data_IF_324274817238
#
_entry.id   IF_324274817238
#
_cell.length_a   1.000
_cell.length_b   1.000
_cell.length_c   1.000
_cell.angle_alpha   90.00
_cell.angle_beta   90.00
_cell.angle_gamma   90.00
#
_symmetry.space_group_name_H-M   'P 1'
#
loop_
_entity.id
_entity.type
_entity.pdbx_description
1 polymer ?
#
# COMPACT_ATOMS: atom_id res chain seq x y z
N UNK A 1 -3.41 -1.60 -14.53
CA UNK A 1 -2.82 -2.69 -14.61
C UNK A 1 -1.53 -3.38 -13.49
N UNK A 2 -2.20 -4.15 -12.62
CA UNK A 2 -1.62 -4.47 -12.07
C UNK A 2 -0.17 -5.57 -12.53
N UNK A 3 0.61 -5.43 -12.04
CA UNK A 3 2.03 -6.16 -12.74
C UNK A 3 1.86 -7.42 -13.13
N UNK A 4 0.91 -7.89 -11.80
CA UNK A 4 0.63 -9.41 -11.83
C UNK A 4 -0.21 -9.89 -13.57
N UNK A 5 -1.31 -8.83 -14.27
CA UNK A 5 -2.20 -9.33 -14.73
C UNK A 5 -1.20 -9.69 -15.98
N UNK A 6 -0.19 -8.46 -16.19
CA UNK A 6 0.61 -9.23 -17.95
C UNK A 6 1.37 -10.58 -17.58
N UNK A 7 1.71 -11.07 -16.69
CA UNK A 7 2.04 -12.15 -16.49
C UNK A 7 0.40 -13.59 -16.85
N UNK A 8 -0.50 -13.14 -15.74
CA UNK A 8 -1.47 -13.96 -16.21
C UNK A 8 -1.77 -14.18 -17.76
N UNK A 9 -2.00 -13.20 -18.50
CA UNK A 9 -2.33 -13.16 -19.79
C UNK A 9 -1.36 -13.76 -20.72
N UNK A 10 0.01 -14.23 -20.31
CA UNK A 10 0.88 -14.66 -21.40
C UNK A 10 1.67 -15.87 -20.86
N UNK A 11 1.28 -15.90 -19.25
CA UNK A 11 1.47 -17.47 -18.93
C UNK A 11 0.65 -18.00 -17.94
N UNK A 12 0.17 -19.10 -18.70
CA UNK A 12 -0.89 -20.14 -17.99
C UNK A 12 -0.79 -20.14 -16.55
N UNK A 13 -1.66 -20.33 -15.54
CA UNK A 13 -1.66 -20.48 -13.83
C UNK A 13 -0.42 -19.79 -13.41
N UNK A 14 0.01 -18.79 -13.98
CA UNK A 14 1.04 -17.77 -13.29
C UNK A 14 0.68 -17.11 -11.52
N UNK A 15 -0.31 -17.41 -11.39
CA UNK A 15 -1.06 -16.80 -9.79
C UNK A 15 -0.60 -18.22 -9.05
N UNK A 16 -0.52 -19.21 -9.39
CA UNK A 16 -0.24 -20.61 -8.54
C UNK A 16 1.22 -20.98 -8.41
N UNK A 17 1.93 -20.21 -9.04
CA UNK A 17 3.35 -20.73 -9.60
C UNK A 17 4.08 -19.98 -8.09
N UNK A 18 5.14 -20.99 -7.38
CA UNK A 18 5.91 -20.55 -6.80
C UNK A 18 7.06 -19.16 -7.59
N UNK A 19 7.87 -18.75 -6.87
CA UNK A 19 8.88 -17.62 -7.54
C UNK A 19 9.93 -18.39 -8.38
N UNK A 20 10.36 -19.58 -7.52
CA UNK A 20 11.39 -20.24 -8.96
C UNK A 20 10.66 -20.86 -10.24
N UNK A 21 9.41 -21.48 -10.35
CA UNK A 21 8.35 -21.89 -11.25
C UNK A 21 8.32 -20.40 -12.30
N UNK A 22 7.68 -19.19 -11.57
CA UNK A 22 7.73 -18.05 -11.89
C UNK A 22 8.90 -17.40 -13.20
N UNK A 23 10.42 -17.38 -12.45
CA UNK A 23 11.02 -17.05 -13.41
C UNK A 23 11.17 -17.97 -14.23
N UNK A 24 11.21 -18.95 -14.56
CA UNK A 24 11.27 -20.45 -15.17
C UNK A 24 10.55 -20.18 -16.50
N UNK A 25 8.70 -20.12 -16.11
CA UNK A 25 7.82 -19.84 -17.17
C UNK A 25 8.37 -17.99 -18.03
N UNK A 26 8.87 -17.47 -17.10
CA UNK A 26 8.87 -15.60 -17.92
C UNK A 26 10.44 -16.27 -18.87
N UNK A 27 10.88 -16.87 -18.55
CA UNK A 27 12.35 -17.53 -19.19
C UNK A 27 11.57 -18.36 -20.56
N UNK A 28 11.07 -19.82 -20.77
CA UNK A 28 10.34 -19.89 -21.23
C UNK A 28 9.59 -19.27 -21.98
N UNK A 29 8.48 -18.21 -21.84
CA UNK A 29 7.91 -17.60 -22.71
C UNK A 29 8.63 -16.41 -22.90
N UNK A 30 9.87 -16.31 -22.59
CA UNK A 30 10.83 -14.97 -23.44
C UNK A 30 10.33 -13.73 -23.37
N UNK A 31 9.59 -13.57 -22.10
CA UNK A 31 9.15 -12.23 -21.99
C UNK A 31 9.85 -10.95 -20.99
N UNK A 32 11.00 -11.90 -20.75
CA UNK A 32 11.94 -10.96 -19.61
C UNK A 32 12.52 -10.02 -19.73
N UNK A 33 12.26 -9.27 -20.98
CA UNK A 33 12.93 -8.19 -21.32
C UNK A 33 11.46 -6.99 -21.35
N UNK A 34 10.50 -7.34 -21.92
CA UNK A 34 9.23 -6.56 -22.10
C UNK A 34 8.71 -5.61 -21.45
N UNK A 35 8.78 -5.77 -20.05
CA UNK A 35 8.19 -5.02 -18.99
C UNK A 35 9.11 -5.04 -17.58
N UNK A 36 8.97 -3.23 -17.57
CA UNK A 36 9.90 -2.86 -16.18
C UNK A 36 8.70 -2.91 -15.26
N UNK A 37 9.92 -3.14 -13.94
CA UNK A 37 9.43 -3.37 -12.67
C UNK A 37 9.95 -2.64 -11.55
N UNK A 38 8.88 -1.99 -10.27
CA UNK A 38 9.68 -1.68 -9.21
C UNK A 38 10.30 -3.04 -8.43
N UNK A 39 11.22 -2.23 -7.70
CA UNK A 39 12.21 -3.39 -6.89
C UNK A 39 10.95 -3.95 -6.03
N UNK A 40 10.01 -3.12 -5.51
CA UNK A 40 9.10 -3.92 -4.99
C UNK A 40 8.20 -5.19 -5.21
N UNK A 41 7.83 -4.69 -6.69
CA UNK A 41 7.28 -5.84 -7.35
C UNK A 41 8.04 -6.75 -7.78
N UNK A 42 9.45 -6.80 -8.05
CA UNK A 42 10.38 -7.88 -8.33
C UNK A 42 10.63 -9.09 -7.34
N UNK A 43 10.92 -8.30 -5.96
CA UNK A 43 10.97 -9.49 -4.99
C UNK A 43 9.14 -9.65 -4.91
N UNK A 44 8.42 -9.03 -5.03
CA UNK A 44 7.17 -9.49 -4.24
C UNK A 44 6.50 -10.43 -5.07
N UNK A 45 6.89 -10.62 -6.67
CA UNK A 45 6.76 -11.74 -8.02
C UNK A 45 7.49 -12.21 -8.07
N UNK A 46 8.73 -11.87 -7.74
CA UNK A 46 9.63 -13.55 -8.42
C UNK A 46 10.93 -13.41 -7.59
N UNK A 47 11.13 -12.67 -6.52
CA UNK A 47 11.86 -12.77 -5.18
C UNK A 47 13.25 -12.51 -5.94
N UNK A 48 13.45 -11.34 -7.10
CA UNK A 48 15.01 -10.77 -7.61
C UNK A 48 14.66 -9.32 -7.27
N UNK A 49 16.23 -8.99 -6.92
CA UNK A 49 16.91 -8.05 -7.40
C UNK A 49 17.72 -6.98 -8.35
N UNK A 50 17.61 -6.10 -8.63
CA UNK A 50 18.19 -5.62 -9.76
C UNK A 50 19.90 -6.07 -9.50
N UNK A 51 20.65 -6.15 -10.11
CA UNK A 51 22.09 -6.63 -9.94
C UNK A 51 22.60 -5.38 -9.71
N UNK A 52 24.17 -5.99 -9.02
CA UNK A 52 24.88 -5.02 -8.86
C UNK A 52 25.18 -3.54 -9.86
N UNK A 53 25.83 -3.77 -10.63
CA UNK A 53 25.75 -3.18 -12.09
C UNK A 53 24.40 -2.44 -13.36
N UNK A 54 23.39 -3.18 -12.38
CA UNK A 54 22.23 -3.04 -13.50
C UNK A 54 21.69 -1.19 -12.94
N UNK A 55 21.53 -0.87 -14.13
CA UNK A 55 21.03 0.43 -14.54
C UNK A 55 19.69 0.39 -14.93
N UNK A 56 19.02 1.62 -14.05
CA UNK A 56 17.42 1.45 -14.80
C UNK A 56 17.38 2.58 -15.90
N UNK A 57 16.57 1.98 -16.34
CA UNK A 57 16.48 2.88 -17.93
C UNK A 57 15.59 3.57 -17.83
N UNK A 58 14.47 3.60 -17.20
CA UNK A 58 13.22 4.03 -16.84
C UNK A 58 12.88 4.64 -15.19
N UNK A 59 12.34 5.73 -14.98
CA UNK A 59 11.85 5.95 -13.75
C UNK A 59 10.57 6.74 -13.52
N UNK A 60 10.19 7.21 -12.46
CA UNK A 60 9.08 8.24 -12.05
C UNK A 60 9.14 8.96 -11.07
N UNK A 61 8.77 10.28 -10.54
CA UNK A 61 8.71 10.09 -9.63
C UNK A 61 7.66 9.97 -8.44
N UNK A 62 7.98 9.82 -7.63
CA UNK A 62 6.37 9.39 -6.58
C UNK A 62 5.94 10.49 -6.02
N UNK A 63 4.38 10.01 -5.30
CA UNK A 63 3.96 11.29 -4.87
C UNK A 63 4.63 11.86 -3.33
N UNK A 64 5.28 10.79 -3.01
CA UNK A 64 6.26 11.28 -1.73
C UNK A 64 7.56 12.05 -2.16
N UNK A 65 7.47 12.29 -3.29
CA UNK A 65 8.99 13.42 -4.17
C UNK A 65 10.49 12.46 -4.23
N UNK A 66 10.28 11.00 -3.93
CA UNK A 66 11.15 10.23 -4.64
C UNK A 66 11.11 9.93 -5.70
N UNK A 67 12.48 9.69 -6.40
CA UNK A 67 12.41 8.84 -7.68
C UNK A 67 12.26 7.10 -7.72
N UNK A 68 11.73 6.77 -8.22
CA UNK A 68 11.48 4.73 -8.30
C UNK A 68 12.00 4.51 -9.69
N UNK A 69 13.09 4.08 -9.33
CA UNK A 69 13.78 3.15 -10.53
C UNK A 69 13.14 1.97 -11.23
N UNK A 70 13.01 1.59 -11.86
CA UNK A 70 11.71 0.45 -12.90
C UNK A 70 13.17 -0.44 -13.39
N UNK A 71 13.22 -1.51 -13.20
CA UNK A 71 14.13 -2.76 -13.80
C UNK A 71 13.53 -3.65 -14.63
N UNK A 72 13.80 -4.38 -15.64
CA UNK A 72 13.59 -5.94 -16.23
C UNK A 72 13.81 -6.80 -15.63
N UNK A 73 13.18 -8.04 -15.90
CA UNK A 73 13.85 -9.35 -15.06
C UNK A 73 15.58 -9.83 -15.40
N UNK A 74 15.43 -9.25 -16.82
CA UNK A 74 16.95 -9.63 -17.57
C UNK A 74 18.17 -9.17 -16.44
N UNK A 75 17.73 -7.97 -15.78
CA UNK A 75 19.01 -7.00 -15.30
C UNK A 75 18.92 -7.61 -13.78
N UNK A 76 18.08 -8.54 -13.48
CA UNK A 76 18.35 -9.18 -12.23
C UNK A 76 19.01 -10.25 -11.50
N UNK A 77 18.85 -10.41 -10.64
CA UNK A 77 19.40 -11.48 -9.71
C UNK A 77 18.70 -12.32 -8.54
N UNK A 78 18.97 -13.91 -8.16
CA UNK A 78 17.76 -14.15 -7.31
C UNK A 78 18.52 -13.89 -6.12
N UNK A 79 17.41 -13.56 -5.50
CA UNK A 79 17.53 -12.96 -3.76
C UNK A 79 17.77 -14.12 -3.01
N UNK A 80 18.27 -14.46 -1.96
CA UNK A 80 18.57 -15.47 -1.42
C UNK A 80 17.12 -16.25 -0.97
N UNK A 81 17.36 -17.78 -0.47
CA UNK A 81 16.29 -17.95 -0.23
C UNK A 81 15.51 -17.66 1.09
N UNK A 82 14.49 -17.97 1.54
CA UNK A 82 13.65 -17.35 2.35
C UNK A 82 14.03 -18.41 3.52
N UNK A 83 14.35 -18.25 4.72
CA UNK A 83 14.39 -19.42 5.84
C UNK A 83 13.36 -19.99 6.05
N UNK A 84 13.52 -21.86 5.63
CA UNK A 84 12.56 -22.29 6.35
C UNK A 84 12.54 -22.30 7.91
N UNK A 85 13.17 -21.91 8.56
CA UNK A 85 12.73 -22.01 9.95
C UNK A 85 11.50 -21.48 10.55
N UNK A 86 10.61 -21.78 10.70
CA UNK A 86 9.69 -21.66 12.06
C UNK A 86 10.19 -20.84 12.32
N UNK A 87 9.39 -19.39 13.04
CA UNK A 87 9.78 -18.47 13.81
C UNK A 87 9.23 -18.88 15.14
N UNK A 88 10.34 -17.96 15.90
CA UNK A 88 9.94 -18.34 17.78
C UNK A 88 8.44 -17.11 18.03
N UNK A 89 8.08 -17.76 19.08
CA UNK A 89 6.81 -16.93 19.68
C UNK A 89 7.40 -15.40 19.50
N UNK A 90 8.76 -15.34 19.97
CA UNK A 90 9.07 -13.87 20.26
C UNK A 90 8.97 -13.52 19.26
N UNK A 91 9.22 -13.25 17.89
CA UNK A 91 9.16 -12.75 16.58
C UNK A 91 7.86 -12.95 16.03
N UNK A 92 7.24 -13.58 16.27
CA UNK A 92 5.56 -13.68 16.21
C UNK A 92 4.78 -12.49 16.88
N UNK A 93 4.79 -12.32 17.89
CA UNK A 93 4.43 -11.28 18.62
C UNK A 93 5.12 -10.23 18.48
N UNK A 94 6.61 -9.73 18.27
CA UNK A 94 7.19 -8.72 17.65
C UNK A 94 6.43 -8.29 16.48
N UNK A 95 6.09 -9.36 15.17
CA UNK A 95 5.33 -8.79 13.95
C UNK A 95 3.61 -8.33 14.13
N UNK A 96 3.27 -9.17 15.43
CA UNK A 96 1.83 -8.70 15.37
C UNK A 96 1.90 -7.34 15.97
N UNK A 97 2.88 -6.80 16.65
CA UNK A 97 3.47 -5.11 17.45
C UNK A 97 3.31 -4.53 16.30
N UNK A 98 4.09 -4.80 14.87
CA UNK A 98 4.43 -3.94 14.29
C UNK A 98 3.59 -3.58 13.17
N UNK A 99 2.20 -4.87 13.04
CA UNK A 99 1.54 -4.35 12.33
C UNK A 99 0.38 -3.88 12.66
N UNK A 100 0.64 -3.92 14.09
CA UNK A 100 -0.52 -3.12 14.88
C UNK A 100 -0.53 -1.61 15.20
N UNK A 101 1.14 -1.47 15.29
CA UNK A 101 1.42 -0.17 14.96
C UNK A 101 1.15 1.13 13.43
N UNK A 102 1.54 -0.10 12.38
CA UNK A 102 1.54 0.34 11.02
C UNK A 102 -0.22 0.79 11.12
N UNK A 103 -0.90 -0.01 11.42
CA UNK A 103 -2.28 0.32 11.50
C UNK A 103 -2.93 1.60 12.42
N UNK A 104 -1.97 2.06 13.06
CA UNK A 104 -2.43 2.72 14.14
C UNK A 104 -2.12 4.14 13.46
N UNK A 105 -0.88 4.07 12.99
CA UNK A 105 0.24 4.80 12.72
C UNK A 105 -0.16 5.34 11.15
N UNK A 106 -0.77 4.99 10.71
CA UNK A 106 -1.93 5.01 9.07
C UNK A 106 -2.75 6.60 9.39
N UNK A 107 -2.96 7.00 8.27
CA UNK A 107 -3.55 8.17 8.27
C UNK A 107 -5.48 7.75 8.47
N UNK A 108 -6.07 6.54 8.14
CA UNK A 108 -6.58 5.91 8.53
C UNK A 108 -7.03 5.25 9.98
N UNK A 109 -5.70 4.78 10.54
CA UNK A 109 -5.48 4.33 11.71
C UNK A 109 -5.70 5.76 12.83
N UNK A 110 -4.71 7.02 12.67
CA UNK A 110 -5.14 8.32 13.24
C UNK A 110 -6.45 8.88 13.15
N UNK A 111 -7.26 8.77 11.84
CA UNK A 111 -8.75 9.75 11.74
C UNK A 111 -9.64 8.35 12.80
N UNK A 112 -9.47 7.32 13.00
CA UNK A 112 -10.30 6.36 13.81
C UNK A 112 -9.87 6.72 15.36
N UNK A 113 -8.10 7.00 15.73
CA UNK A 113 -8.25 7.24 17.05
C UNK A 113 -9.07 8.45 17.39
N UNK A 114 -8.62 9.64 16.26
CA UNK A 114 -9.84 10.70 16.41
C UNK A 114 -10.84 11.10 16.98
N UNK A 115 -11.91 10.19 15.73
CA UNK A 115 -13.04 9.75 16.40
C UNK A 115 -13.25 8.85 17.62
N UNK A 116 -12.78 8.36 17.76
CA UNK A 116 -12.91 7.70 19.58
C UNK A 116 -12.38 8.67 20.29
N UNK A 117 -11.26 9.63 20.24
CA UNK A 117 -11.59 11.05 21.25
C UNK A 117 -12.79 11.92 20.75
N UNK A 118 -12.83 11.84 19.97
CA UNK A 118 -14.47 13.11 19.60
C UNK A 118 -15.68 12.61 20.41
N UNK A 119 -15.45 11.24 20.61
CA UNK A 119 -16.75 10.04 21.21
C UNK A 119 -16.60 10.35 22.37
N UNK A 120 -15.61 10.17 23.25
CA UNK A 120 -15.47 10.02 24.38
C UNK A 120 -15.28 11.40 24.97
N UNK A 121 -15.03 12.66 24.26
CA UNK A 121 -15.16 13.96 24.71
C UNK A 121 -16.08 14.82 24.71
N UNK A 122 -17.58 13.90 24.12
CA UNK A 122 -18.64 14.45 23.30
C UNK A 122 -18.70 14.85 23.28
N UNK A 123 -17.18 15.25 21.53
CA UNK A 123 -17.67 16.58 20.79
C UNK A 123 -18.57 16.84 20.30
N UNK A 124 -19.11 18.11 19.78
CA UNK A 124 -20.12 18.36 19.04
C UNK A 124 -18.82 18.76 17.35
N UNK A 125 -20.07 18.03 16.24
CA UNK A 125 -19.40 18.47 14.92
C UNK A 125 -20.26 19.45 14.54
N UNK A 126 -19.95 20.75 14.02
CA UNK A 126 -20.86 21.27 13.52
C UNK A 126 -20.75 21.29 12.06
N UNK A 127 -21.54 21.61 11.14
CA UNK A 127 -21.54 21.79 9.90
C UNK A 127 -22.49 23.02 9.27
N UNK A 128 -21.71 23.84 8.56
CA UNK A 128 -21.93 25.48 8.05
C UNK A 128 -22.30 25.33 6.93
N UNK A 129 -23.33 25.84 5.97
CA UNK A 129 -23.74 26.06 4.49
C UNK A 129 -23.49 27.80 4.74
N UNK A 130 -22.51 28.36 4.24
CA UNK A 130 -22.19 29.80 4.14
C UNK A 130 -22.10 30.83 2.97
N UNK A 131 -22.52 31.89 2.67
CA UNK A 131 -22.57 32.20 1.16
C UNK A 131 -21.26 32.77 1.56
N UNK A 132 -20.81 33.13 -0.29
CA UNK A 132 -19.15 32.91 -0.81
C UNK A 132 -18.82 34.24 -0.28
N UNK A 133 -19.33 35.27 0.13
CA UNK A 133 -19.07 36.68 -0.41
C UNK A 133 -18.67 37.34 1.19
N UNK A 134 -19.03 37.03 2.20
CA UNK A 134 -18.53 37.41 3.71
C UNK A 134 -18.51 36.74 4.73
N UNK A 135 -18.95 34.73 4.63
CA UNK A 135 -18.79 33.97 5.13
C UNK A 135 -20.03 33.55 6.34
N UNK A 136 -21.07 34.43 6.00
CA UNK A 136 -22.36 34.35 7.16
C UNK A 136 -22.82 32.68 6.49
N UNK A 137 -23.04 32.12 7.78
CA UNK A 137 -23.78 30.88 7.78
C UNK A 137 -25.11 31.27 7.12
N UNK A 138 -25.78 30.31 6.86
CA UNK A 138 -27.11 30.45 6.19
C UNK A 138 -27.99 29.22 6.35
N UNK A 139 -27.40 28.13 6.65
CA UNK A 139 -27.46 26.77 7.44
C UNK A 139 -26.86 26.48 8.52
N UNK A 140 -26.88 26.01 9.04
CA UNK A 140 -25.88 25.04 10.55
C UNK A 140 -27.05 24.36 11.32
N UNK A 141 -25.92 23.02 11.25
CA UNK A 141 -26.33 21.70 11.95
C UNK A 141 -25.20 21.46 13.31
N UNK A 142 -25.65 21.19 14.19
CA UNK A 142 -24.55 20.75 15.02
C UNK A 142 -25.44 19.38 15.58
N UNK A 143 -24.02 17.71 15.65
CA UNK A 143 -24.12 16.59 15.76
C UNK A 143 -23.51 16.34 17.17
N UNK A 144 -24.00 15.84 18.31
CA UNK A 144 -23.00 15.41 19.52
C UNK A 144 -22.51 13.86 18.76
N UNK A 145 -21.27 13.56 18.86
CA UNK A 145 -20.08 12.68 18.42
C UNK A 145 -20.94 11.10 19.54
N UNK A 146 -21.03 11.52 21.08
CA UNK A 146 -20.73 10.37 21.88
C UNK A 146 -22.68 10.15 21.51
N UNK A 147 -23.75 10.71 21.79
CA UNK A 147 -24.68 10.33 21.34
C UNK A 147 -25.53 10.38 19.80
N UNK A 148 -24.67 10.96 19.30
CA UNK A 148 -25.46 10.64 17.56
C UNK A 148 -26.40 11.70 17.51
N UNK A 149 -26.96 12.54 18.26
CA UNK A 149 -28.08 13.45 18.14
C UNK A 149 -27.90 14.79 18.01
N UNK A 150 -28.74 15.24 16.87
CA UNK A 150 -29.01 16.55 16.36
C UNK A 150 -29.21 17.17 17.33
N UNK A 151 -28.27 17.95 18.06
CA UNK A 151 -28.85 19.18 19.02
C UNK A 151 -29.08 20.63 18.61
N UNK A 152 -29.04 20.59 17.66
CA UNK A 152 -29.60 21.96 16.31
C UNK A 152 -29.98 21.62 15.20
N UNK A 153 -30.51 22.29 14.41
CA UNK A 153 -30.28 22.29 13.04
C UNK A 153 -31.83 23.50 12.43
N UNK A 154 -30.47 24.33 11.69
CA UNK A 154 -31.80 25.18 10.90
C UNK A 154 -31.18 25.96 9.67
#
# INVERSE_FOLDING_TARGET
MNAIDFYIEHIENFKNMDFKQRREAVQLAKIESEKYHTKATLKGLFRLKPAKDARSEKDYKSEFGGRVQLYRIDQCVAMRELSKKTRTKAQEAATKKLVQSNIENSPKGKAIELCKELINDSSIVIDTETTDLDGVAIQIALVCCATRKVLYSS
#
